data_IF_175589247708
#
_entry.id   IF_175589247708
#
_cell.length_a   1.000
_cell.length_b   1.000
_cell.length_c   1.000
_cell.angle_alpha   90.00
_cell.angle_beta   90.00
_cell.angle_gamma   90.00
#
_symmetry.space_group_name_H-M   'P 1'
#
loop_
_entity.id
_entity.type
_entity.pdbx_description
1 polymer ?
#
# COMPACT_ATOMS: atom_id res chain seq x y z
N UNK A 1 -31.57 -10.61 8.77
CA UNK A 1 -31.49 -9.48 8.50
C UNK A 1 -30.50 -9.28 7.07
N UNK A 2 -31.73 -8.66 6.58
CA UNK A 2 -31.12 -7.74 4.78
C UNK A 2 -29.59 -6.86 5.73
N UNK A 3 -28.34 -7.66 5.38
CA UNK A 3 -27.09 -6.43 5.55
C UNK A 3 -27.29 -5.59 4.26
N UNK A 4 -27.14 -4.35 4.63
CA UNK A 4 -27.48 -3.08 4.07
C UNK A 4 -26.01 -3.30 3.36
N UNK A 5 -25.68 -4.14 1.80
CA UNK A 5 -24.75 -3.74 1.48
C UNK A 5 -23.83 -2.41 0.68
N UNK A 6 -23.40 -2.09 1.43
CA UNK A 6 -22.85 -0.87 1.33
C UNK A 6 -22.39 -0.33 0.26
N UNK A 7 -22.40 0.97 -0.19
CA UNK A 7 -22.35 1.83 -1.23
C UNK A 7 -20.87 1.93 -1.83
N UNK A 8 -20.22 0.89 -3.06
CA UNK A 8 -18.90 1.21 -3.57
C UNK A 8 -18.25 2.37 -3.70
N UNK A 9 -18.88 3.17 -3.96
CA UNK A 9 -18.49 4.41 -4.23
C UNK A 9 -18.52 5.29 -3.13
N UNK A 10 -19.42 5.39 -2.18
CA UNK A 10 -20.04 6.98 -1.13
C UNK A 10 -19.56 5.93 0.25
N UNK A 11 -19.15 4.68 0.47
CA UNK A 11 -18.85 4.34 1.84
C UNK A 11 -17.32 3.47 1.83
N UNK A 12 -16.95 2.87 0.76
CA UNK A 12 -15.29 2.55 0.47
C UNK A 12 -15.10 3.04 -0.10
N UNK A 13 -14.72 3.82 -1.46
CA UNK A 13 -13.87 4.33 -2.46
C UNK A 13 -13.51 6.09 -1.81
N UNK A 14 -14.52 6.37 -2.11
CA UNK A 14 -14.21 8.47 -1.57
C UNK A 14 -14.13 8.29 -0.47
N UNK A 15 -14.28 8.03 0.92
CA UNK A 15 -13.89 7.80 1.78
C UNK A 15 -12.21 7.77 1.98
N UNK A 16 -11.90 6.86 1.30
CA UNK A 16 -9.99 6.89 1.19
C UNK A 16 -9.93 7.42 0.20
N UNK A 17 -10.10 7.64 -0.71
CA UNK A 17 -9.57 8.63 -1.60
C UNK A 17 -9.12 10.16 -1.15
N UNK A 18 -10.28 10.50 0.29
CA UNK A 18 -10.16 11.98 0.44
C UNK A 18 -9.44 11.97 1.67
N UNK A 19 -8.55 10.61 2.24
CA UNK A 19 -8.21 10.62 3.44
C UNK A 19 -6.58 10.93 2.50
N UNK A 20 -6.09 10.41 1.49
CA UNK A 20 -5.15 10.13 0.45
C UNK A 20 -5.25 11.48 0.38
N UNK A 21 -6.04 12.38 0.37
CA UNK A 21 -5.80 13.84 -0.48
C UNK A 21 -5.31 14.33 1.05
N UNK A 22 -6.41 14.31 2.16
CA UNK A 22 -5.58 15.05 3.39
C UNK A 22 -4.57 14.64 3.63
N UNK A 23 -4.29 13.56 3.72
CA UNK A 23 -2.37 13.16 3.79
C UNK A 23 -1.78 13.70 2.91
N UNK A 24 -2.14 14.18 1.80
CA UNK A 24 -0.88 15.10 0.82
C UNK A 24 -0.26 13.68 -0.42
N UNK A 25 -1.06 12.90 -0.09
CA UNK A 25 -0.28 11.55 -0.74
C UNK A 25 -1.16 11.61 -2.50
N UNK A 26 -1.98 12.21 -2.41
CA UNK A 26 -2.28 12.34 -4.12
C UNK A 26 -2.92 13.63 -4.43
N UNK A 27 -2.83 14.61 -5.56
CA UNK A 27 -3.57 15.90 -5.24
C UNK A 27 -4.99 15.80 -5.64
N UNK A 28 -5.94 16.95 -5.27
CA UNK A 28 -7.02 17.12 -5.52
C UNK A 28 -7.56 16.79 -7.13
N UNK A 29 -6.49 17.22 -8.28
CA UNK A 29 -6.75 16.92 -9.16
C UNK A 29 -6.92 15.64 -9.18
N UNK A 30 -5.82 14.59 -9.24
CA UNK A 30 -5.43 13.32 -9.20
C UNK A 30 -6.82 12.36 -8.54
N UNK A 31 -7.30 13.08 -7.07
CA UNK A 31 -8.63 12.49 -6.74
C UNK A 31 -9.73 12.57 -7.60
N UNK A 32 -9.82 13.53 -8.09
CA UNK A 32 -11.17 13.82 -9.15
C UNK A 32 -11.09 12.47 -9.95
N UNK A 33 -9.67 12.50 -10.97
CA UNK A 33 -9.61 11.21 -11.70
C UNK A 33 -9.73 9.89 -11.54
N UNK A 34 -9.55 9.79 -10.45
CA UNK A 34 -9.27 8.91 -9.69
C UNK A 34 -11.28 7.87 -9.46
N UNK A 35 -11.66 9.51 -9.06
CA UNK A 35 -13.32 8.88 -8.52
C UNK A 35 -13.98 9.04 -9.57
N UNK A 36 -13.92 9.54 -10.92
CA UNK A 36 -14.04 9.56 -12.38
C UNK A 36 -13.90 8.49 -12.91
N UNK A 37 -13.06 7.46 -12.68
CA UNK A 37 -12.48 6.22 -13.20
C UNK A 37 -13.50 4.98 -12.80
N UNK A 38 -13.70 5.48 -11.24
CA UNK A 38 -14.27 4.45 -10.72
C UNK A 38 -16.01 4.50 -10.87
N UNK A 39 -16.62 6.06 -10.99
CA UNK A 39 -17.71 5.87 -11.23
C UNK A 39 -18.30 5.39 -12.03
N UNK A 40 -16.87 5.54 -13.72
CA UNK A 40 -17.41 4.95 -15.03
C UNK A 40 -17.36 3.43 -14.57
N UNK A 41 -16.87 3.17 -13.75
CA UNK A 41 -16.43 1.70 -13.79
C UNK A 41 -18.04 0.80 -12.98
N UNK A 42 -18.63 1.47 -12.59
CA UNK A 42 -19.97 1.68 -11.30
C UNK A 42 -20.85 1.02 -12.35
N UNK A 43 -21.11 2.41 -13.46
CA UNK A 43 -22.09 2.48 -14.32
C UNK A 43 -21.77 1.31 -15.34
N UNK A 44 -20.76 1.26 -15.85
CA UNK A 44 -20.17 -0.08 -16.82
C UNK A 44 -20.54 -1.67 -16.43
N UNK A 45 -20.28 -1.96 -14.80
CA UNK A 45 -20.50 -2.97 -14.93
C UNK A 45 -21.50 -2.91 -13.89
N UNK A 46 -22.43 -2.30 -13.48
CA UNK A 46 -23.20 -2.24 -12.87
C UNK A 46 -23.24 -2.85 -11.26
N UNK A 47 -22.34 -2.49 -10.48
CA UNK A 47 -22.16 -2.62 -9.36
C UNK A 47 -22.81 -1.65 -7.99
N UNK A 48 -23.38 -0.94 -8.51
CA UNK A 48 -23.79 0.06 -7.40
C UNK A 48 -24.97 -0.66 -6.93
N UNK A 49 -25.68 -0.08 -5.69
CA UNK A 49 -26.50 -0.41 -4.51
C UNK A 49 -27.71 -0.68 -4.73
N UNK A 50 -27.88 0.77 -5.80
CA UNK A 50 -29.39 1.27 -5.79
C UNK A 50 -30.19 0.24 -6.85
N UNK A 51 -29.36 0.13 -8.04
CA UNK A 51 -29.93 -0.27 -9.72
C UNK A 51 -29.23 -1.59 -10.12
N UNK A 52 -28.27 -1.61 -9.52
CA UNK A 52 -27.42 -2.52 -9.49
C UNK A 52 -27.15 -3.57 -9.00
N UNK A 53 -26.04 -4.66 -8.85
CA UNK A 53 -25.85 -5.74 -8.32
C UNK A 53 -24.21 -5.54 -7.40
N UNK A 54 -24.00 -5.73 -6.68
CA UNK A 54 -22.64 -5.39 -5.64
C UNK A 54 -22.04 -6.91 -5.60
N UNK A 55 -22.19 -7.97 -6.33
CA UNK A 55 -21.67 -9.14 -6.76
C UNK A 55 -20.87 -8.87 -7.95
N UNK A 56 -21.56 -7.67 -9.05
CA UNK A 56 -20.83 -7.30 -10.21
C UNK A 56 -19.29 -6.78 -9.90
N UNK A 57 -19.11 -6.35 -8.89
CA UNK A 57 -17.96 -5.36 -8.75
C UNK A 57 -16.36 -6.76 -8.74
N UNK A 58 -16.98 -8.25 -8.63
CA UNK A 58 -16.01 -9.38 -9.20
C UNK A 58 -15.64 -8.91 -10.72
N UNK A 59 -16.70 -8.31 -11.06
CA UNK A 59 -16.42 -8.01 -13.12
C UNK A 59 -15.31 -6.78 -13.27
N UNK A 60 -15.41 -5.87 -12.36
CA UNK A 60 -14.97 -4.54 -12.29
C UNK A 60 -13.06 -5.49 -12.12
N UNK A 61 -13.68 -5.91 -10.72
CA UNK A 61 -12.18 -6.28 -10.08
C UNK A 61 -10.88 -7.45 -11.09
N UNK A 62 -11.92 -8.05 -12.20
CA UNK A 62 -10.90 -8.45 -12.85
C UNK A 62 -10.66 -7.82 -14.19
N UNK A 63 -10.93 -7.06 -14.23
CA UNK A 63 -11.05 -6.24 -15.55
C UNK A 63 -9.85 -5.16 -16.31
N UNK A 64 -9.64 -5.30 -17.37
CA UNK A 64 -8.69 -4.58 -17.89
C UNK A 64 -8.63 -2.69 -17.20
N UNK A 65 -10.02 -2.17 -16.94
CA UNK A 65 -10.47 -1.28 -16.27
C UNK A 65 -9.68 -1.01 -14.71
N UNK A 66 -9.70 -2.23 -13.72
CA UNK A 66 -9.44 -1.91 -13.01
C UNK A 66 -7.86 -2.50 -12.52
N UNK A 67 -7.23 -2.54 -13.81
CA UNK A 67 -5.64 -2.74 -13.82
C UNK A 67 -5.16 -1.80 -14.35
N UNK A 68 -5.92 -0.53 -15.40
CA UNK A 68 -5.29 0.11 -16.09
C UNK A 68 -5.57 1.75 -14.80
N UNK A 69 -6.74 1.61 -14.22
CA UNK A 69 -6.67 2.33 -12.59
C UNK A 69 -5.33 1.70 -11.64
N UNK A 70 -5.39 0.72 -11.13
CA UNK A 70 -3.97 0.22 -10.41
C UNK A 70 -2.69 0.84 -11.12
N UNK A 71 -2.21 0.41 -12.44
CA UNK A 71 -1.08 1.60 -12.94
C UNK A 71 -1.14 2.76 -12.93
N UNK A 72 -2.03 3.53 -13.25
CA UNK A 72 -2.62 4.95 -12.61
C UNK A 72 -2.01 5.52 -11.08
N UNK A 73 -2.50 4.65 -10.34
CA UNK A 73 -2.50 4.90 -8.94
C UNK A 73 -1.08 4.59 -8.82
N UNK A 74 -0.41 3.56 -9.22
CA UNK A 74 0.69 3.36 -9.26
C UNK A 74 1.97 4.30 -9.75
N UNK A 75 1.49 4.69 -10.60
CA UNK A 75 2.32 6.02 -11.67
C UNK A 75 2.34 7.05 -10.84
N UNK A 76 1.51 7.64 -9.89
CA UNK A 76 1.41 8.50 -8.92
C UNK A 76 1.84 8.15 -7.35
N UNK A 77 2.29 7.45 -7.48
CA UNK A 77 2.86 6.51 -5.97
C UNK A 77 2.15 6.05 -5.16
N UNK A 78 0.73 5.99 -5.08
CA UNK A 78 -0.44 5.92 -4.27
C UNK A 78 -1.12 4.55 -4.31
N UNK A 79 0.00 3.45 -4.83
CA UNK A 79 -0.31 2.09 -4.87
C UNK A 79 -1.10 1.18 -4.01
N UNK A 80 -0.72 2.14 -2.48
CA UNK A 80 -1.42 1.52 -1.33
C UNK A 80 -3.21 2.20 -1.11
N UNK A 81 -3.18 3.27 -1.95
CA UNK A 81 -4.97 3.60 -1.93
C UNK A 81 -5.76 2.24 -2.83
N UNK A 82 -5.38 2.09 -3.47
CA UNK A 82 -5.98 0.84 -4.35
C UNK A 82 -6.20 -0.56 -3.51
N UNK A 83 -4.68 -1.19 -2.53
CA UNK A 83 -4.59 -1.96 -1.93
C UNK A 83 -5.35 -1.86 -0.39
N UNK A 84 -5.48 -0.72 0.09
CA UNK A 84 -6.13 -0.53 1.27
C UNK A 84 -7.81 -0.56 0.83
N UNK A 85 -8.23 0.02 -0.45
CA UNK A 85 -9.54 -0.54 -1.16
C UNK A 85 -9.77 -1.32 -1.25
N UNK A 86 -9.28 -2.49 -1.40
CA UNK A 86 -9.23 -4.04 -1.83
C UNK A 86 -9.69 -4.68 -0.58
N UNK A 87 -8.73 -4.50 0.64
CA UNK A 87 -8.99 -4.86 1.39
C UNK A 87 -9.90 -4.19 2.90
N UNK A 88 -10.62 -3.25 2.30
CA UNK A 88 -11.87 -2.59 2.75
C UNK A 88 -13.20 -3.30 2.03
N UNK A 89 -12.95 -3.52 0.69
CA UNK A 89 -13.92 -4.59 0.12
C UNK A 89 -14.26 -5.67 0.87
N UNK A 90 -12.67 -6.65 0.64
CA UNK A 90 -12.90 -7.89 1.78
C UNK A 90 -13.69 -7.80 2.92
N UNK A 91 -13.76 -6.95 3.74
CA UNK A 91 -14.40 -6.22 5.07
C UNK A 91 -15.90 -6.46 4.92
N UNK A 92 -16.20 -5.56 4.01
CA UNK A 92 -17.95 -4.79 3.78
C UNK A 92 -18.60 -5.79 3.09
N UNK A 93 -17.94 -6.69 1.94
CA UNK A 93 -18.34 -7.43 1.15
C UNK A 93 -17.97 -9.04 1.32
N UNK A 94 -17.88 -8.99 2.73
CA UNK A 94 -17.40 -10.59 3.22
C UNK A 94 -18.51 -11.88 3.05
N UNK A 95 -19.70 -11.32 2.78
CA UNK A 95 -20.54 -12.49 2.09
C UNK A 95 -21.16 -12.61 0.50
N UNK A 96 -20.19 -11.98 0.23
CA UNK A 96 -20.02 -12.31 -1.14
C UNK A 96 -18.61 -12.73 -1.73
N UNK A 97 -18.81 -13.95 -1.68
CA UNK A 97 -17.66 -14.70 -1.86
C UNK A 97 -16.78 -13.98 -2.86
N UNK A 98 -17.55 -14.04 -4.10
CA UNK A 98 -16.94 -13.73 -5.49
C UNK A 98 -16.07 -12.19 -5.43
N UNK A 99 -16.73 -11.67 -4.64
CA UNK A 99 -15.77 -10.10 -4.87
C UNK A 99 -14.83 -10.34 -3.77
N UNK A 100 -15.29 -11.28 -2.88
CA UNK A 100 -14.14 -11.10 -1.79
C UNK A 100 -12.59 -11.76 -2.51
N UNK A 101 -13.32 -13.08 -3.45
CA UNK A 101 -12.35 -14.28 -3.81
C UNK A 101 -11.63 -12.97 -5.06
N UNK A 102 -12.00 -12.39 -6.26
CA UNK A 102 -11.91 -10.88 -6.50
C UNK A 102 -10.84 -9.76 -6.23
N UNK A 103 -11.21 -9.73 -4.85
CA UNK A 103 -10.44 -8.29 -4.22
C UNK A 103 -8.91 -9.33 -3.77
N UNK A 104 -9.22 -10.27 -3.45
CA UNK A 104 -8.04 -10.94 -2.89
C UNK A 104 -7.22 -11.41 -3.71
N UNK A 105 -7.28 -11.52 -5.34
CA UNK A 105 -7.10 -11.79 -6.31
C UNK A 105 -5.83 -10.84 -7.00
N UNK A 106 -6.98 -9.81 -6.76
CA UNK A 106 -6.40 -8.42 -7.45
C UNK A 106 -5.25 -8.23 -6.31
N UNK A 107 -5.63 -8.07 -5.23
CA UNK A 107 -4.64 -7.73 -4.11
C UNK A 107 -2.72 -8.84 -4.49
N UNK A 108 -3.40 -9.79 -4.87
CA UNK A 108 -1.96 -11.05 -4.91
C UNK A 108 -1.60 -10.35 -6.24
N UNK A 109 -2.23 -10.28 -7.21
CA UNK A 109 -1.65 -9.39 -8.62
C UNK A 109 -0.91 -8.37 -8.48
N UNK A 110 -1.19 -7.60 -7.62
CA UNK A 110 -0.81 -6.29 -7.57
C UNK A 110 0.43 -6.03 -6.62
N UNK A 111 0.63 -6.95 -5.55
CA UNK A 111 1.67 -7.09 -4.37
C UNK A 111 2.40 -8.53 -5.28
N UNK A 112 1.97 -9.04 -6.21
CA UNK A 112 3.72 -9.69 -6.88
C UNK A 112 4.22 -9.24 -7.54
N UNK A 113 3.98 -7.56 -8.16
CA UNK A 113 4.99 -6.66 -8.78
C UNK A 113 5.39 -6.22 -7.50
N UNK A 114 5.25 -6.33 -5.92
CA UNK A 114 6.14 -5.82 -5.24
C UNK A 114 6.74 -7.25 -4.83
N UNK A 115 8.15 -6.88 -4.50
CA UNK A 115 8.82 -7.83 -3.58
C UNK A 115 8.21 -7.52 -2.26
N UNK A 116 7.27 -8.38 -1.78
CA UNK A 116 6.64 -8.33 -0.54
C UNK A 116 5.95 -9.76 -0.49
N UNK A 117 7.13 -10.40 0.69
CA UNK A 117 6.60 -11.82 1.06
C UNK A 117 5.38 -11.57 1.76
N UNK A 118 4.33 -11.87 1.97
CA UNK A 118 3.09 -12.67 2.55
C UNK A 118 3.76 -13.47 3.60
N UNK A 119 4.46 -12.82 4.97
CA UNK A 119 4.35 -14.16 6.13
C UNK A 119 2.94 -14.16 6.86
N UNK A 120 2.84 -15.56 6.90
CA UNK A 120 1.66 -16.08 7.24
C UNK A 120 1.64 -15.74 9.35
N UNK A 121 0.59 -15.99 9.93
CA UNK A 121 -0.29 -15.28 11.04
C UNK A 121 0.51 -15.96 11.95
N UNK A 122 0.59 -14.80 12.97
CA UNK A 122 1.91 -15.41 13.90
C UNK A 122 1.93 -13.68 14.37
N UNK A 123 1.12 -13.43 15.92
CA UNK A 123 1.29 -12.31 16.23
C UNK A 123 3.18 -11.97 16.76
N UNK A 124 2.66 -10.85 15.76
CA UNK A 124 4.05 -9.95 15.41
C UNK A 124 4.24 -9.21 16.50
N UNK A 125 5.51 -9.12 17.40
CA UNK A 125 5.69 -8.63 18.42
C UNK A 125 6.29 -6.74 17.30
N UNK A 126 5.36 -5.81 18.11
CA UNK A 126 5.92 -4.67 17.46
C UNK A 126 7.17 -4.22 17.60
N UNK A 127 7.44 -4.20 16.68
CA UNK A 127 9.53 -3.67 16.36
C UNK A 127 9.66 -2.15 16.99
N UNK A 128 10.02 -2.23 18.00
CA UNK A 128 9.73 -0.44 19.00
C UNK A 128 11.36 -0.10 18.00
N UNK A 129 11.54 1.29 18.30
CA UNK A 129 12.81 2.37 18.02
C UNK A 129 13.99 1.53 18.26
N UNK A 130 14.31 1.15 19.32
CA UNK A 130 15.49 0.66 19.54
C UNK A 130 15.63 -0.52 19.07
N UNK A 131 14.68 -1.94 18.54
CA UNK A 131 14.72 -2.40 17.71
C UNK A 131 15.14 -2.48 16.33
N UNK A 132 15.05 -1.70 15.75
CA UNK A 132 15.07 -1.26 14.26
C UNK A 132 16.24 -0.54 14.39
N UNK A 133 16.43 -0.02 15.43
CA UNK A 133 18.18 1.05 15.38
C UNK A 133 19.31 -0.14 15.49
N UNK A 134 18.64 -1.55 15.98
CA UNK A 134 19.53 -2.08 16.22
C UNK A 134 19.92 -3.07 15.29
N UNK A 135 18.46 -3.37 14.29
CA UNK A 135 18.65 -3.79 13.15
C UNK A 135 18.81 -3.49 11.91
N UNK A 136 19.08 -1.71 12.26
CA UNK A 136 19.76 -1.26 10.74
C UNK A 136 20.88 -1.32 10.97
N UNK A 137 21.47 -1.07 12.55
CA UNK A 137 23.25 -1.46 13.07
C UNK A 137 23.68 -2.53 12.60
N UNK A 138 22.79 -3.95 12.32
CA UNK A 138 23.19 -5.05 12.21
C UNK A 138 23.39 -5.25 11.01
N UNK A 139 22.32 -4.47 9.94
CA UNK A 139 22.36 -4.76 8.32
C UNK A 139 23.32 -4.04 7.86
N UNK A 140 22.69 -2.55 8.11
CA UNK A 140 23.55 -1.67 7.06
C UNK A 140 24.48 -1.51 7.28
N UNK A 141 25.60 -1.53 8.83
CA UNK A 141 26.53 -1.12 9.43
C UNK A 141 26.78 0.35 9.05
N UNK A 142 25.94 1.40 9.26
CA UNK A 142 26.14 2.38 9.12
C UNK A 142 27.29 3.36 9.84
N UNK A 143 27.88 4.37 8.74
CA UNK A 143 28.83 5.21 9.62
C UNK A 143 28.26 5.93 10.87
N UNK A 144 27.17 6.48 10.70
CA UNK A 144 26.17 6.92 11.29
C UNK A 144 24.78 6.60 11.65
N UNK A 145 24.37 6.95 12.59
CA UNK A 145 23.22 6.63 12.82
C UNK A 145 22.31 7.95 13.91
N UNK A 146 21.33 8.56 13.53
CA UNK A 146 19.97 9.19 14.17
C UNK A 146 18.72 8.70 14.72
N UNK A 147 18.50 8.93 16.13
CA UNK A 147 17.29 8.65 16.01
C UNK A 147 16.22 10.21 16.64
N UNK A 148 15.42 10.57 15.77
CA UNK A 148 14.83 11.68 15.50
C UNK A 148 13.00 11.24 15.53
N UNK A 149 12.43 11.43 16.91
CA UNK A 149 10.96 11.32 17.17
C UNK A 149 10.48 9.35 16.34
N UNK A 150 9.64 9.20 15.20
CA UNK A 150 9.72 7.62 15.21
C UNK A 150 10.54 7.43 13.64
N UNK A 151 11.62 8.11 13.50
CA UNK A 151 12.56 8.13 12.06
C UNK A 151 13.73 7.83 12.77
N UNK A 152 14.33 6.98 12.14
CA UNK A 152 15.51 6.30 12.25
C UNK A 152 16.19 6.71 10.88
N UNK A 153 17.14 7.68 11.18
CA UNK A 153 18.27 7.63 9.79
C UNK A 153 19.57 7.44 10.27
N UNK A 154 20.06 7.04 9.04
CA UNK A 154 21.23 6.33 8.81
C UNK A 154 22.24 6.74 8.28
N UNK A 155 23.88 7.02 7.96
CA UNK A 155 24.44 7.76 7.20
C UNK A 155 24.92 6.12 6.70
N UNK A 156 25.26 5.84 5.34
CA UNK A 156 25.92 4.81 4.92
C UNK A 156 27.09 5.21 3.42
N UNK A 157 28.23 4.18 3.82
CA UNK A 157 29.20 4.49 2.92
C UNK A 157 28.87 5.45 1.57
N UNK A 158 29.81 5.93 0.82
CA UNK A 158 29.66 6.25 -0.32
C UNK A 158 28.15 7.66 -0.24
N UNK A 159 28.28 8.06 0.62
CA UNK A 159 27.47 9.31 1.04
C UNK A 159 25.73 8.79 0.68
N UNK A 160 25.12 7.87 1.05
CA UNK A 160 23.98 7.38 0.66
C UNK A 160 23.31 7.25 2.22
N UNK A 161 22.09 8.81 2.82
CA UNK A 161 21.21 8.66 3.15
C UNK A 161 20.13 7.52 3.30
N UNK A 162 20.16 7.03 4.22
CA UNK A 162 19.07 6.15 4.69
C UNK A 162 17.93 6.76 6.03
N UNK A 163 16.44 6.32 5.42
CA UNK A 163 15.97 6.59 6.75
C UNK A 163 14.18 5.64 6.65
N UNK A 164 14.34 4.95 7.93
CA UNK A 164 13.08 4.62 8.05
C UNK A 164 12.04 5.50 8.85
N UNK A 165 10.35 5.73 8.53
CA UNK A 165 10.04 5.81 9.75
C UNK A 165 8.69 5.23 9.86
N UNK A 166 8.24 4.93 11.11
CA UNK A 166 7.67 4.07 12.12
C UNK A 166 5.64 4.50 11.82
N UNK A 167 5.53 4.64 11.17
CA UNK A 167 4.00 4.66 11.16
C UNK A 167 3.28 3.95 12.01
N UNK A 168 1.51 4.34 12.29
CA UNK A 168 0.71 3.27 12.87
C UNK A 168 0.52 1.80 12.66
N UNK A 169 0.51 2.39 10.78
CA UNK A 169 -0.73 1.16 9.82
C UNK A 169 1.04 1.34 8.90
N UNK A 170 1.89 1.87 8.81
CA UNK A 170 3.02 1.65 7.69
C UNK A 170 4.64 1.62 8.18
N UNK A 171 5.26 1.37 7.33
CA UNK A 171 6.57 1.71 7.39
C UNK A 171 6.87 2.21 6.30
N UNK A 172 7.40 3.60 6.41
CA UNK A 172 8.36 4.61 5.18
C UNK A 172 9.59 4.46 5.36
N UNK A 173 9.92 4.12 4.60
CA UNK A 173 11.14 3.86 3.74
C UNK A 173 12.13 4.83 3.39
N UNK A 174 12.89 5.53 3.10
CA UNK A 174 13.71 6.63 2.25
C UNK A 174 15.11 6.74 1.61
N UNK A 175 15.47 6.48 1.14
CA UNK A 175 16.89 6.26 0.47
C UNK A 175 17.49 7.22 -0.44
N UNK A 176 18.17 8.18 0.01
CA UNK A 176 18.75 9.71 -0.57
C UNK A 176 20.16 9.10 -1.00
N UNK A 177 20.72 9.04 -2.52
CA UNK A 177 22.08 8.71 -2.74
C UNK A 177 22.27 9.81 -4.00
N UNK A 178 23.74 10.45 -3.97
CA UNK A 178 24.10 11.01 -4.84
C UNK A 178 24.07 10.73 -6.64
N UNK A 179 24.64 11.52 -7.15
CA UNK A 179 23.78 10.53 -8.99
C UNK A 179 25.12 10.12 -9.25
N UNK A 180 25.86 8.79 -9.02
CA UNK A 180 27.29 8.53 -9.31
C UNK A 180 27.28 6.76 -8.47
N UNK A 181 26.75 7.18 -7.00
CA UNK A 181 27.15 5.84 -6.36
C UNK A 181 25.95 5.02 -6.54
N UNK A 182 24.99 4.84 -7.72
CA UNK A 182 24.07 3.79 -7.64
C UNK A 182 24.08 2.29 -8.24
N UNK A 183 25.49 2.10 -8.10
CA UNK A 183 25.80 0.43 -8.43
C UNK A 183 25.80 -0.29 -7.24
N UNK A 184 26.25 -1.55 -7.39
CA UNK A 184 25.92 -2.51 -6.31
C UNK A 184 25.67 -2.59 -5.07
N UNK A 185 25.87 -0.70 -4.58
CA UNK A 185 25.55 -0.99 -3.28
C UNK A 185 24.07 -0.67 -2.85
N UNK A 186 23.78 0.15 -4.05
CA UNK A 186 21.80 0.17 -3.59
C UNK A 186 20.98 -1.15 -3.95
N UNK A 187 21.69 -2.12 -4.52
CA UNK A 187 20.67 -3.67 -4.71
C UNK A 187 20.97 -3.99 -3.89
N UNK A 188 22.14 -4.51 -2.61
CA UNK A 188 22.32 -4.63 -1.17
C UNK A 188 21.61 -3.88 -0.38
N UNK A 189 21.48 -2.96 -0.34
CA UNK A 189 20.62 -2.14 0.83
C UNK A 189 19.16 -2.55 0.26
N UNK A 190 18.38 -2.36 -0.63
CA UNK A 190 17.11 -2.42 -1.38
C UNK A 190 17.04 -4.12 -0.42
N UNK A 191 17.77 -5.44 -0.57
CA UNK A 191 16.98 -6.68 -0.43
C UNK A 191 17.60 -6.40 1.58
N UNK A 192 18.17 -5.47 2.18
CA UNK A 192 18.54 -6.00 3.11
C UNK A 192 16.90 -5.17 3.52
N UNK A 193 16.83 -4.09 3.25
CA UNK A 193 15.70 -3.04 3.58
C UNK A 193 14.21 -3.77 3.37
N UNK A 194 14.09 -5.19 2.51
CA UNK A 194 13.07 -5.85 2.70
C UNK A 194 13.03 -6.69 4.23
N UNK A 195 14.45 -7.31 4.26
CA UNK A 195 14.27 -8.03 5.55
C UNK A 195 14.18 -6.92 6.66
N UNK A 196 14.49 -5.65 6.67
CA UNK A 196 13.85 -4.66 7.63
C UNK A 196 11.96 -4.70 7.54
N UNK A 197 11.51 -4.23 6.67
CA UNK A 197 10.41 -3.91 6.44
C UNK A 197 9.53 -5.29 6.37
N UNK A 198 10.59 -6.48 6.07
CA UNK A 198 9.20 -7.42 6.89
C UNK A 198 9.62 -8.09 8.29
N UNK A 199 10.06 -7.38 8.94
CA UNK A 199 10.80 -7.57 10.71
C UNK A 199 9.58 -6.24 11.26
N UNK A 200 9.65 -5.19 10.45
CA UNK A 200 9.04 -4.32 11.56
C UNK A 200 7.18 -4.31 10.73
N UNK A 201 6.70 -4.84 9.92
CA UNK A 201 5.42 -4.70 9.74
C UNK A 201 4.63 -5.49 10.90
N UNK A 202 3.56 -4.55 11.44
CA UNK A 202 3.29 -5.37 12.78
C UNK A 202 1.92 -5.38 11.46
N UNK A 203 1.08 -6.69 12.10
CA UNK A 203 0.14 -7.46 11.65
C UNK A 203 -0.93 -7.46 13.28
#
# INVERSE_FOLDING_TARGET
>A
MSSVKLDFLRQIANPLIDEYVRNGVITARDAVEVKKRFFHAEGKYGFNTYIGDPSKLSLFLNSRDFDELAEYLKSLGALQLILDILSRIEEVYRDLVEVVDAARKARDRLSAGQLTTVGSEGVAKCLDLESLSSLIREKLNPSELLVEGNTVKALIGGGVEFSVSLHKQHVKIVIKAKKGDVGRAIKGLFEKVGEIAEKTLCI
#
